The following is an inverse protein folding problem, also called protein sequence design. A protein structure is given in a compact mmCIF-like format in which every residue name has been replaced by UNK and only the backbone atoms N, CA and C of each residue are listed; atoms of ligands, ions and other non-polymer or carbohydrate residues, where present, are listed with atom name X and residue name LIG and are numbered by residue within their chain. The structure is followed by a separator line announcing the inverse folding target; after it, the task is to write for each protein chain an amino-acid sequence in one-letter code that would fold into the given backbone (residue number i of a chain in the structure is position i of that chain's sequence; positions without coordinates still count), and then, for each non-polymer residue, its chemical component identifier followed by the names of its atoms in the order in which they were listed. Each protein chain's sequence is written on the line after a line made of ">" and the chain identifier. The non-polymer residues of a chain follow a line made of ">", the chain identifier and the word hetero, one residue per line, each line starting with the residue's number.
data_IF_377200901595
#
_entry.id   IF_377200901595
#
_cell.length_a   1.000
_cell.length_b   1.000
_cell.length_c   1.000
_cell.angle_alpha   90.00
_cell.angle_beta   90.00
_cell.angle_gamma   90.00
#
_symmetry.space_group_name_H-M   'P 1'
#
loop_
_entity.id
_entity.type
_entity.pdbx_description
1 polymer ?
#
# COMPACT_ATOMS: atom_id res chain seq x y z
N UNK A 1 25.50 -2.56 21.37
CA UNK A 1 24.31 -3.06 22.71
C UNK A 1 23.41 -1.84 23.06
N UNK A 2 22.46 -2.12 22.88
CA UNK A 2 21.34 -3.75 23.01
C UNK A 2 20.09 -3.85 21.95
N UNK A 3 20.19 -5.37 21.14
CA UNK A 3 19.29 -5.40 20.43
C UNK A 3 17.72 -6.26 20.54
N UNK A 4 17.77 -5.70 22.16
CA UNK A 4 16.86 -6.57 23.03
C UNK A 4 15.28 -5.72 23.14
N UNK A 5 15.43 -4.45 22.62
CA UNK A 5 14.13 -3.64 22.47
C UNK A 5 12.50 -3.75 21.87
N UNK A 6 12.95 -4.39 20.83
CA UNK A 6 11.97 -4.15 19.31
C UNK A 6 11.09 -5.69 18.91
N UNK A 7 11.44 -6.50 20.19
CA UNK A 7 10.34 -7.59 20.02
C UNK A 7 8.92 -7.74 20.97
N UNK A 8 8.77 -6.53 21.33
CA UNK A 8 7.03 -6.34 22.44
C UNK A 8 6.33 -5.49 21.70
N UNK A 9 5.98 -5.10 20.88
CA UNK A 9 4.94 -4.41 20.13
C UNK A 9 4.46 -5.14 18.96
N UNK A 10 4.54 -6.41 18.70
CA UNK A 10 3.65 -7.61 17.87
C UNK A 10 3.20 -8.73 18.24
N UNK A 11 3.78 -8.76 19.60
CA UNK A 11 3.32 -10.20 20.31
C UNK A 11 1.88 -10.40 20.56
N UNK A 12 1.09 -9.13 21.10
CA UNK A 12 -0.62 -9.21 22.07
C UNK A 12 -1.56 -9.64 20.69
N UNK A 13 -1.17 -9.08 19.18
CA UNK A 13 -2.57 -8.72 18.48
C UNK A 13 -2.87 -9.86 17.83
N UNK A 14 -1.30 -10.36 17.36
CA UNK A 14 -1.42 -11.63 16.66
C UNK A 14 -1.92 -13.17 17.78
N UNK A 15 -1.78 -13.40 18.93
CA UNK A 15 -1.81 -14.29 19.88
C UNK A 15 -3.39 -14.05 20.46
N UNK A 16 -3.87 -12.84 20.68
CA UNK A 16 -5.31 -12.67 20.66
C UNK A 16 -6.14 -12.88 19.43
N UNK A 17 -5.95 -12.20 18.07
CA UNK A 17 -6.43 -12.84 16.72
C UNK A 17 -6.47 -14.30 16.80
N UNK A 18 -5.39 -15.38 16.97
CA UNK A 18 -5.47 -16.71 16.86
C UNK A 18 -5.94 -17.41 18.46
N UNK A 19 -5.95 -16.60 19.55
CA UNK A 19 -7.26 -17.60 20.27
C UNK A 19 -8.66 -16.83 20.31
N UNK A 20 -8.77 -15.63 19.65
CA UNK A 20 -10.57 -15.85 18.84
C UNK A 20 -11.01 -16.65 17.86
N UNK A 21 -9.63 -16.71 17.12
CA UNK A 21 -9.73 -17.54 15.89
C UNK A 21 -10.48 -19.50 16.92
N UNK A 22 -9.35 -19.52 17.40
CA UNK A 22 -9.62 -20.93 17.87
C UNK A 22 -11.14 -21.14 18.76
N UNK A 23 -10.90 -19.89 20.11
CA UNK A 23 -12.38 -20.11 20.11
C UNK A 23 -13.95 -19.64 19.94
N UNK A 24 -14.06 -19.25 18.39
CA UNK A 24 -15.23 -19.26 17.59
C UNK A 24 -15.04 -20.63 16.97
N UNK A 25 -13.95 -21.25 16.95
CA UNK A 25 -13.74 -22.91 16.00
C UNK A 25 -14.51 -23.71 17.31
N UNK A 26 -14.25 -23.77 18.35
CA UNK A 26 -14.49 -24.49 18.96
C UNK A 26 -15.96 -24.20 19.59
N UNK A 27 -16.48 -23.28 19.29
CA UNK A 27 -18.11 -23.14 19.58
C UNK A 27 -18.86 -23.14 18.22
N UNK A 28 -17.96 -23.49 17.05
CA UNK A 28 -18.72 -24.11 16.23
C UNK A 28 -18.66 -25.59 16.17
N UNK A 29 -17.62 -26.05 16.35
CA UNK A 29 -17.55 -27.63 16.40
C UNK A 29 -19.05 -27.96 17.52
N UNK A 30 -19.19 -27.29 18.76
CA UNK A 30 -19.80 -27.60 19.41
C UNK A 30 -21.62 -27.64 18.69
N UNK A 31 -21.55 -26.70 18.18
CA UNK A 31 -22.65 -26.00 17.64
C UNK A 31 -22.93 -27.67 16.54
N UNK A 32 -22.20 -27.93 15.65
CA UNK A 32 -22.48 -28.66 14.42
C UNK A 32 -22.53 -30.11 15.15
N UNK A 33 -21.56 -30.42 16.06
CA UNK A 33 -22.03 -31.44 16.89
C UNK A 33 -23.37 -31.56 17.66
N UNK A 34 -23.53 -30.70 18.34
CA UNK A 34 -25.16 -31.00 18.47
C UNK A 34 -26.25 -31.11 17.56
N UNK A 35 -25.92 -30.13 16.69
CA UNK A 35 -26.99 -30.26 15.74
C UNK A 35 -27.05 -31.90 15.16
N UNK A 36 -25.54 -32.49 14.70
CA UNK A 36 -25.16 -33.67 14.61
C UNK A 36 -26.21 -34.61 15.50
N UNK A 37 -25.72 -34.36 17.03
CA UNK A 37 -26.20 -35.29 17.77
C UNK A 37 -28.00 -35.44 17.97
N UNK A 38 -28.54 -34.13 17.32
CA UNK A 38 -29.72 -33.83 18.07
C UNK A 38 -30.65 -34.16 16.45
N UNK A 39 -30.25 -34.30 15.36
CA UNK A 39 -30.49 -34.51 13.97
C UNK A 39 -30.03 -35.97 13.36
N UNK A 40 -29.62 -36.98 14.41
CA UNK A 40 -28.93 -37.89 14.20
C UNK A 40 -29.46 -39.60 13.34
N UNK A 41 -31.14 -38.72 13.08
CA UNK A 41 -32.09 -39.63 12.61
C UNK A 41 -32.90 -39.51 11.50
N UNK A 42 -32.16 -38.05 11.35
CA UNK A 42 -32.85 -37.21 10.10
C UNK A 42 -31.36 -36.96 9.12
N UNK A 43 -30.06 -37.22 9.52
CA UNK A 43 -28.80 -37.41 8.27
C UNK A 43 -28.50 -38.46 8.01
N UNK A 44 -29.79 -39.74 8.10
CA UNK A 44 -29.78 -40.79 7.09
C UNK A 44 -30.35 -40.19 5.89
N UNK A 45 -31.18 -38.69 6.00
CA UNK A 45 -32.19 -38.50 4.73
C UNK A 45 -31.24 -38.33 3.73
N UNK A 46 -31.73 -38.24 2.25
CA UNK A 46 -30.36 -37.90 1.20
C UNK A 46 -30.66 -35.78 1.02
N UNK A 47 -32.01 -35.85 1.22
CA UNK A 47 -32.60 -34.38 1.18
C UNK A 47 -32.22 -33.56 2.35
N UNK A 48 -31.63 -33.82 3.78
CA UNK A 48 -31.15 -33.39 4.59
C UNK A 48 -29.18 -33.07 4.36
N UNK A 49 -28.82 -33.97 4.14
CA UNK A 49 -27.72 -33.89 3.35
C UNK A 49 -27.45 -33.35 2.31
N UNK A 50 -27.86 -33.51 1.30
CA UNK A 50 -27.96 -31.98 0.26
C UNK A 50 -28.20 -30.95 0.52
N UNK A 51 -29.14 -30.37 1.50
CA UNK A 51 -29.18 -29.30 2.08
C UNK A 51 -27.88 -28.72 2.72
N UNK A 52 -27.40 -29.34 3.73
CA UNK A 52 -26.03 -29.33 4.51
C UNK A 52 -24.85 -29.04 3.28
N UNK A 53 -24.47 -29.84 2.31
CA UNK A 53 -23.94 -30.05 1.31
C UNK A 53 -23.80 -28.27 0.57
N UNK A 54 -24.90 -28.38 0.32
CA UNK A 54 -25.58 -26.95 -0.07
C UNK A 54 -24.97 -25.71 0.61
N UNK A 55 -25.27 -25.68 1.73
CA UNK A 55 -24.92 -24.52 2.70
C UNK A 55 -23.15 -24.64 3.09
N UNK A 56 -22.69 -25.83 2.63
CA UNK A 56 -21.57 -26.08 3.06
C UNK A 56 -20.21 -25.42 1.57
N UNK A 57 -21.06 -25.33 0.76
CA UNK A 57 -20.21 -25.19 -0.81
C UNK A 57 -20.54 -23.02 -1.03
N UNK A 58 -21.77 -23.08 0.12
CA UNK A 58 -22.11 -21.51 0.37
C UNK A 58 -20.48 -20.69 0.46
N UNK A 59 -20.03 -21.41 1.98
CA UNK A 59 -18.88 -20.58 3.07
C UNK A 59 -17.58 -20.60 1.71
N UNK A 60 -17.35 -21.06 0.92
CA UNK A 60 -16.01 -20.15 0.04
C UNK A 60 -16.31 -19.15 -0.60
N UNK A 61 -17.89 -19.42 -1.07
CA UNK A 61 -18.31 -17.99 -2.42
C UNK A 61 -17.78 -17.54 -1.41
N UNK A 62 -18.78 -16.96 0.00
CA UNK A 62 -19.11 -16.12 0.69
C UNK A 62 -17.56 -15.31 0.65
N UNK A 63 -17.16 -16.03 1.67
CA UNK A 63 -15.66 -15.96 1.73
C UNK A 63 -14.50 -15.33 0.93
N UNK A 64 -14.56 -15.66 -0.42
CA UNK A 64 -14.01 -15.42 -1.66
C UNK A 64 -14.43 -13.73 -1.91
N UNK A 65 -15.92 -13.95 -1.38
CA UNK A 65 -16.32 -12.07 -2.12
C UNK A 65 -16.08 -11.39 -1.30
N UNK A 66 -15.75 -11.53 0.00
CA UNK A 66 -15.55 -10.74 1.04
C UNK A 66 -13.80 -10.38 1.17
N UNK A 67 -13.02 -11.38 0.64
CA UNK A 67 -11.96 -11.50 1.19
C UNK A 67 -11.74 -10.47 -0.46
N UNK A 68 -12.75 -10.51 -1.59
CA UNK A 68 -11.65 -9.76 -3.15
C UNK A 68 -12.91 -7.85 -2.56
N UNK A 69 -13.64 -7.98 -1.75
CA UNK A 69 -13.65 -6.43 -1.00
C UNK A 69 -12.70 -6.38 -0.63
N UNK A 70 -12.18 -6.96 0.51
CA UNK A 70 -11.63 -6.67 1.88
C UNK A 70 -10.11 -6.08 1.12
N UNK A 71 -9.44 -7.11 0.22
CA UNK A 71 -7.95 -6.76 -0.81
C UNK A 71 -8.18 -5.46 -1.49
N UNK A 72 -9.41 -4.95 -2.14
CA UNK A 72 -9.60 -3.76 -2.38
C UNK A 72 -9.47 -2.60 -1.48
N UNK A 73 -9.87 -2.86 0.29
CA UNK A 73 -9.26 -2.15 1.67
C UNK A 73 -7.64 -1.90 1.99
N UNK A 74 -7.17 -3.11 1.66
CA UNK A 74 -5.56 -3.32 1.35
C UNK A 74 -5.11 -3.10 0.86
N UNK A 75 -4.87 -1.98 -0.42
CA UNK A 75 -4.29 -1.54 -0.81
C UNK A 75 -4.32 -0.20 0.22
N UNK A 76 -3.45 -0.23 1.53
CA UNK A 76 -3.17 0.83 2.10
C UNK A 76 -1.99 1.24 1.09
N UNK A 77 -2.26 2.03 0.14
CA UNK A 77 -0.99 2.96 -0.63
C UNK A 77 0.05 2.41 -0.09
N UNK A 78 1.11 1.77 -0.49
CA UNK A 78 2.90 2.17 0.01
C UNK A 78 2.58 3.06 -0.23
N UNK A 79 3.26 3.74 0.85
CA UNK A 79 3.77 5.10 0.64
C UNK A 79 4.80 5.29 0.15
N UNK A 80 5.02 5.56 -1.50
CA UNK A 80 6.36 5.46 -1.92
C UNK A 80 7.20 6.79 -1.73
N UNK A 81 7.79 6.34 -0.52
CA UNK A 81 8.95 7.40 0.16
C UNK A 81 10.32 7.79 -1.25
N UNK A 82 10.53 8.98 -1.09
CA UNK A 82 11.43 9.92 -1.54
C UNK A 82 12.46 9.84 -0.78
N UNK A 83 13.55 8.68 -1.13
CA UNK A 83 15.10 8.40 0.10
C UNK A 83 16.04 9.79 -0.87
N UNK A 84 17.03 10.06 0.41
CA UNK A 84 18.46 9.97 -0.45
C UNK A 84 18.51 11.93 -1.66
N UNK A 85 17.06 12.35 -1.35
CA UNK A 85 17.60 13.29 -2.56
C UNK A 85 18.51 14.39 -1.74
N UNK A 86 19.26 14.73 -2.95
CA UNK A 86 19.82 15.03 -3.56
C UNK A 86 19.86 15.93 -4.42
N UNK A 87 20.20 17.40 -4.27
CA UNK A 87 20.00 18.59 -5.37
C UNK A 87 21.17 19.01 -5.70
N UNK A 88 21.43 19.18 -7.02
CA UNK A 88 22.73 19.73 -7.52
C UNK A 88 22.83 20.91 -8.56
N UNK A 89 23.05 22.10 -8.01
CA UNK A 89 23.16 23.33 -9.10
C UNK A 89 24.23 22.77 -10.29
N UNK A 90 23.74 22.73 -11.66
CA UNK A 90 24.65 22.60 -12.63
C UNK A 90 24.97 23.72 -13.01
N UNK A 91 24.27 24.90 -13.26
CA UNK A 91 24.72 25.74 -13.90
C UNK A 91 23.55 27.24 -12.83
N UNK A 92 23.63 28.74 -13.43
CA UNK A 92 22.87 29.57 -13.23
C UNK A 92 21.68 29.37 -12.91
N UNK A 93 21.14 28.53 -13.73
CA UNK A 93 20.05 28.64 -14.51
C UNK A 93 19.46 26.95 -14.33
N UNK A 94 19.67 26.03 -13.90
CA UNK A 94 19.91 24.80 -14.39
C UNK A 94 19.93 24.24 -13.22
N UNK A 95 18.99 22.78 -12.39
CA UNK A 95 19.56 22.28 -10.96
C UNK A 95 19.02 20.49 -11.90
N UNK A 96 19.77 20.12 -10.70
CA UNK A 96 19.42 18.71 -11.38
C UNK A 96 19.06 17.97 -9.56
N UNK A 97 17.72 16.77 -9.36
CA UNK A 97 17.46 16.39 -8.67
C UNK A 97 17.68 14.96 -8.74
N UNK A 98 18.93 14.18 -7.96
CA UNK A 98 19.03 12.95 -7.76
C UNK A 98 18.41 12.09 -6.32
N UNK A 99 17.83 11.41 -6.67
CA UNK A 99 17.19 10.89 -5.11
C UNK A 99 16.41 9.09 -5.42
N UNK A 100 16.47 8.04 -4.54
CA UNK A 100 15.87 7.09 -4.54
C UNK A 100 14.29 6.98 -4.51
N UNK A 101 13.79 6.07 -4.84
CA UNK A 101 12.35 5.64 -3.80
C UNK A 101 12.70 4.37 -3.52
N UNK A 102 11.27 3.79 -2.63
CA UNK A 102 11.67 2.82 -1.53
C UNK A 102 11.16 1.19 -2.67
N UNK A 103 10.79 1.65 -3.24
CA UNK A 103 10.41 0.99 -4.85
C UNK A 103 9.91 1.35 -5.93
N UNK A 104 10.12 0.65 -7.56
CA UNK A 104 10.40 1.25 -8.58
C UNK A 104 8.62 2.17 -8.83
N UNK A 105 9.17 3.38 -9.32
CA UNK A 105 7.69 4.50 -9.58
C UNK A 105 8.10 4.95 -10.51
N UNK A 106 6.99 5.59 -11.34
CA UNK A 106 7.15 6.53 -11.95
C UNK A 106 7.10 7.75 -11.17
N UNK A 107 8.39 8.82 -11.58
CA UNK A 107 8.17 9.90 -11.23
C UNK A 107 8.35 11.65 -11.97
N UNK A 108 7.94 12.60 -11.35
CA UNK A 108 7.98 13.94 -12.01
C UNK A 108 8.04 14.64 -11.07
N UNK A 109 8.61 15.65 -11.75
CA UNK A 109 8.54 17.04 -11.39
C UNK A 109 7.83 18.25 -11.62
N UNK A 110 6.74 18.71 -10.71
CA UNK A 110 6.55 19.85 -11.22
C UNK A 110 7.01 21.24 -10.66
N UNK A 111 7.52 22.09 -11.35
CA UNK A 111 8.29 23.15 -11.18
C UNK A 111 7.32 24.54 -11.59
N UNK A 112 7.38 25.32 -10.71
CA UNK A 112 6.70 27.01 -10.60
C UNK A 112 7.81 27.54 -10.73
N UNK A 113 7.97 28.73 -11.28
CA UNK A 113 8.90 29.56 -11.69
C UNK A 113 7.91 31.19 -10.93
N UNK A 114 9.48 31.73 -9.38
CA UNK A 114 8.61 32.48 -9.21
C UNK A 114 8.53 33.77 -9.76
N UNK A 115 9.58 34.16 -11.26
CA UNK A 115 10.03 35.14 -11.46
C UNK A 115 8.34 35.42 -12.63
N UNK A 116 8.15 34.55 -13.41
CA UNK A 116 6.87 34.29 -14.49
C UNK A 116 5.90 33.83 -13.93
N UNK A 117 5.71 33.28 -12.62
CA UNK A 117 4.73 32.28 -12.47
C UNK A 117 4.40 30.98 -13.22
N UNK A 118 5.00 30.64 -13.84
CA UNK A 118 4.61 29.54 -15.28
C UNK A 118 5.06 28.70 -14.22
N UNK A 119 4.17 27.26 -14.27
CA UNK A 119 4.04 26.02 -13.97
C UNK A 119 4.45 25.08 -14.88
N UNK A 120 5.37 23.98 -14.73
CA UNK A 120 5.80 23.01 -15.96
C UNK A 120 5.55 22.02 -15.31
N UNK A 121 5.45 20.83 -16.31
CA UNK A 121 6.11 19.38 -15.83
C UNK A 121 7.25 18.85 -16.31
N UNK A 122 8.18 19.15 -15.42
CA UNK A 122 9.91 18.41 -15.88
C UNK A 122 9.43 16.18 -15.57
N UNK A 123 10.10 16.01 -16.43
CA UNK A 123 10.11 14.63 -16.70
C UNK A 123 11.12 14.04 -15.97
N UNK A 124 11.80 12.51 -15.85
CA UNK A 124 13.18 12.43 -15.89
C UNK A 124 13.44 11.99 -17.21
N UNK A 125 15.01 11.93 -17.13
CA UNK A 125 15.35 11.66 -18.24
C UNK A 125 15.26 10.71 -19.15
N UNK A 126 14.39 9.46 -18.29
CA UNK A 126 14.23 7.92 -18.89
C UNK A 126 12.80 7.76 -18.97
N UNK A 127 12.20 9.27 -19.23
CA UNK A 127 10.68 9.24 -19.55
C UNK A 127 10.12 8.05 -19.52
N UNK A 128 9.16 7.59 -17.93
CA UNK A 128 7.94 6.70 -17.98
C UNK A 128 8.25 5.18 -17.34
N UNK A 129 9.50 5.42 -17.42
CA UNK A 129 10.35 3.80 -16.24
C UNK A 129 10.26 3.76 -14.81
N UNK A 130 9.60 2.58 -14.92
CA UNK A 130 9.56 2.63 -13.38
C UNK A 130 10.89 1.75 -12.94
N UNK A 131 11.42 2.84 -11.82
CA UNK A 131 12.71 2.60 -11.79
C UNK A 131 12.82 3.13 -10.23
N UNK A 132 13.86 2.65 -9.46
CA UNK A 132 14.38 3.25 -8.47
C UNK A 132 14.96 4.44 -7.90
N UNK A 133 15.88 4.55 -9.13
CA UNK A 133 17.04 5.65 -9.07
C UNK A 133 16.28 6.44 -10.34
N UNK A 134 15.79 7.69 -9.98
CA UNK A 134 15.43 8.72 -10.57
C UNK A 134 16.37 9.98 -10.77
N UNK A 135 16.58 10.38 -12.00
CA UNK A 135 17.69 11.96 -12.11
C UNK A 135 16.54 13.16 -12.90
N UNK A 136 16.37 14.28 -12.54
CA UNK A 136 15.02 15.00 -12.79
C UNK A 136 16.52 16.70 -12.95
N UNK A 137 16.30 16.75 -14.53
CA UNK A 137 16.89 18.32 -14.64
C UNK A 137 16.25 19.02 -14.72
N UNK A 138 15.65 20.62 -14.17
CA UNK A 138 15.34 21.28 -14.17
C UNK A 138 15.88 22.66 -14.52
N UNK A 139 15.59 22.74 -15.91
CA UNK A 139 16.47 24.00 -16.77
C UNK A 139 15.59 25.41 -16.77
N UNK A 140 15.99 26.27 -16.37
CA UNK A 140 15.59 27.79 -17.25
C UNK A 140 14.80 28.11 -16.13
N UNK A 141 15.61 28.14 -14.65
CA UNK A 141 15.43 28.33 -13.13
C UNK A 141 15.45 30.04 -13.20
N UNK A 142 14.41 31.05 -12.56
CA UNK A 142 14.53 32.22 -12.96
C UNK A 142 15.44 32.91 -11.91
N UNK A 143 15.80 34.05 -12.09
CA UNK A 143 16.69 35.05 -11.28
C UNK A 143 15.67 34.73 -9.61
N UNK A 144 14.66 34.85 -9.57
CA UNK A 144 14.13 35.11 -8.29
C UNK A 144 14.10 33.57 -7.81
N UNK A 145 14.67 32.34 -8.13
CA UNK A 145 14.30 31.23 -8.62
C UNK A 145 12.83 30.25 -8.58
N UNK A 146 12.54 29.17 -8.03
CA UNK A 146 11.19 28.70 -8.31
C UNK A 146 11.45 27.28 -7.28
N UNK A 147 10.03 26.58 -7.29
CA UNK A 147 9.47 25.69 -6.05
C UNK A 147 9.51 24.74 -7.06
N UNK A 148 10.15 23.37 -6.52
CA UNK A 148 10.04 21.87 -7.48
C UNK A 148 9.22 21.03 -6.56
N UNK A 149 7.34 20.60 -7.24
CA UNK A 149 7.37 19.57 -6.41
C UNK A 149 7.41 18.61 -6.61
N UNK A 150 7.58 17.28 -6.02
CA UNK A 150 7.99 15.72 -7.05
C UNK A 150 6.52 15.41 -6.56
N UNK A 151 5.77 14.45 -7.53
CA UNK A 151 5.30 13.81 -7.84
C UNK A 151 5.72 12.16 -8.22
N UNK A 152 5.30 10.72 -7.18
CA UNK A 152 5.56 9.89 -7.71
C UNK A 152 4.09 8.73 -7.75
N UNK A 153 3.74 8.49 -8.93
CA UNK A 153 2.65 7.25 -9.11
C UNK A 153 1.34 8.07 -9.22
N UNK A 154 1.81 9.63 -9.58
CA UNK A 154 0.57 10.63 -9.81
C UNK A 154 -0.10 11.06 -8.90
N UNK A 155 0.72 11.09 -7.09
CA UNK A 155 0.82 11.34 -5.99
C UNK A 155 1.62 12.29 -5.78
N UNK A 156 0.84 13.48 -5.22
CA UNK A 156 2.43 14.88 -4.36
C UNK A 156 2.78 14.06 -3.30
N UNK A 157 4.69 13.64 -3.49
CA UNK A 157 4.76 13.95 -2.06
C UNK A 157 4.74 15.03 -1.88
N UNK A 158 4.87 14.94 -0.66
CA UNK A 158 4.87 16.37 0.44
C UNK A 158 5.96 17.04 0.29
N UNK A 159 7.13 16.67 -0.11
CA UNK A 159 8.53 17.12 -0.67
C UNK A 159 8.46 18.40 -1.59
N UNK A 160 7.99 19.42 -1.28
CA UNK A 160 8.38 20.43 -2.11
C UNK A 160 9.57 20.97 -1.83
N UNK A 161 10.64 21.28 -2.83
CA UNK A 161 12.43 21.88 -2.73
C UNK A 161 12.20 23.38 -3.37
N UNK A 162 12.84 24.35 -2.81
CA UNK A 162 13.28 25.52 -3.14
C UNK A 162 13.84 25.64 -3.63
N UNK A 163 14.25 26.59 -5.01
CA UNK A 163 15.42 26.35 -5.57
C UNK A 163 15.81 28.04 -5.76
N UNK A 164 16.86 28.13 -5.49
CA UNK A 164 17.56 29.67 -5.58
C UNK A 164 18.73 29.57 -5.90
#
# INVERSE_FOLDING_TARGET
>A
MNPLESSNILGPSIFLVNAGFIFLSIIALAVIGGLVWHYKGVLKDAKVLLGIMILLMSIPISLSFVLRKTNFLQQAYVQINVEDLIVKKVSSSSYTLIFRTSFPAIVYAVFENFDTGEVRTVLSASMAEKKIYHEITIENIGIKGGKATLFVNSKQTGKSLILN
#
